data_IF_778301652053
#
_entry.id   IF_778301652053
#
_cell.length_a   1.000
_cell.length_b   1.000
_cell.length_c   1.000
_cell.angle_alpha   90.00
_cell.angle_beta   90.00
_cell.angle_gamma   90.00
#
_symmetry.space_group_name_H-M   'P 1'
#
loop_
_entity.id
_entity.type
_entity.pdbx_description
1 polymer ?
#
# COMPACT_ATOMS: atom_id res chain seq x y z
N UNK A 1 -56.96 -18.15 13.62
CA UNK A 1 -56.17 -19.29 12.80
C UNK A 1 -55.09 -18.33 12.11
N UNK A 2 -54.06 -18.27 12.12
CA UNK A 2 -52.93 -19.59 12.48
C UNK A 2 -51.76 -18.92 12.82
N UNK A 3 -50.84 -18.90 13.61
CA UNK A 3 -49.46 -19.44 13.93
C UNK A 3 -48.15 -18.95 12.97
N UNK A 4 -47.08 -18.58 12.98
CA UNK A 4 -45.87 -19.39 13.82
C UNK A 4 -45.35 -18.40 14.59
N UNK A 5 -45.09 -18.72 15.73
CA UNK A 5 -44.31 -19.06 16.92
C UNK A 5 -42.72 -18.48 16.83
N UNK A 6 -43.08 -17.69 18.37
CA UNK A 6 -42.34 -17.05 18.91
C UNK A 6 -41.24 -18.43 19.47
N UNK A 7 -40.21 -18.40 19.45
CA UNK A 7 -39.41 -19.49 20.72
C UNK A 7 -38.63 -18.63 21.94
N UNK A 8 -39.00 -18.58 22.76
CA UNK A 8 -38.54 -18.66 24.13
C UNK A 8 -37.29 -19.94 24.63
N UNK A 9 -36.48 -18.71 25.11
CA UNK A 9 -35.72 -19.29 26.56
C UNK A 9 -34.59 -20.14 26.60
N UNK A 10 -33.77 -20.85 27.62
CA UNK A 10 -33.19 -20.17 28.65
C UNK A 10 -31.73 -19.10 28.09
N UNK A 11 -31.60 -18.49 29.05
CA UNK A 11 -31.54 -18.27 30.05
C UNK A 11 -29.81 -17.74 30.85
N UNK A 12 -29.86 -16.82 31.61
CA UNK A 12 -28.67 -16.37 31.98
C UNK A 12 -27.53 -17.90 32.85
N UNK A 13 -26.69 -18.09 32.59
CA UNK A 13 -25.36 -18.52 33.13
C UNK A 13 -23.97 -18.53 32.68
N UNK A 14 -23.52 -17.30 33.67
CA UNK A 14 -21.97 -16.45 34.23
C UNK A 14 -20.97 -17.74 34.07
N UNK A 15 -20.44 -17.01 33.14
CA UNK A 15 -19.12 -17.83 33.20
C UNK A 15 -18.41 -18.80 32.70
N UNK A 16 -18.03 -19.14 31.16
CA UNK A 16 -16.59 -19.88 31.04
C UNK A 16 -16.40 -19.02 30.38
N UNK A 17 -15.13 -17.63 30.87
CA UNK A 17 -14.43 -17.03 29.89
C UNK A 17 -13.01 -18.00 29.52
N UNK A 18 -13.67 -19.24 28.61
CA UNK A 18 -12.45 -19.82 27.83
C UNK A 18 -12.37 -19.02 26.83
N UNK A 19 -10.65 -18.81 27.16
CA UNK A 19 -9.74 -18.71 25.52
C UNK A 19 -10.12 -19.09 24.17
N UNK A 20 -11.34 -17.90 23.58
CA UNK A 20 -11.32 -17.86 22.33
C UNK A 20 -9.60 -17.80 21.59
N UNK A 21 -9.30 -19.02 21.46
CA UNK A 21 -8.19 -19.05 21.44
C UNK A 21 -7.82 -18.97 20.28
N UNK A 22 -6.02 -18.20 19.81
CA UNK A 22 -5.78 -18.17 18.60
C UNK A 22 -6.03 -18.53 17.49
N UNK A 23 -5.69 -20.22 17.87
CA UNK A 23 -6.26 -21.41 16.97
C UNK A 23 -7.37 -21.68 15.93
N UNK A 24 -8.42 -20.65 17.04
CA UNK A 24 -9.76 -20.69 16.04
C UNK A 24 -9.92 -20.09 14.55
N UNK A 25 -8.98 -18.30 14.86
CA UNK A 25 -8.55 -17.60 14.33
C UNK A 25 -7.72 -17.91 13.21
N UNK A 26 -7.02 -18.59 13.40
CA UNK A 26 -5.99 -19.51 12.17
C UNK A 26 -6.66 -20.25 11.89
N UNK A 27 -7.22 -21.07 12.19
CA UNK A 27 -8.18 -22.13 11.04
C UNK A 27 -9.15 -21.69 10.21
N UNK A 28 -9.59 -20.29 11.06
CA UNK A 28 -10.72 -19.53 10.07
C UNK A 28 -9.90 -18.79 8.95
N UNK A 29 -8.73 -18.04 8.66
CA UNK A 29 -7.79 -17.52 8.25
C UNK A 29 -7.24 -18.73 7.36
N UNK A 30 -6.49 -19.64 7.32
CA UNK A 30 -6.27 -21.35 6.99
C UNK A 30 -7.32 -21.51 5.69
N UNK A 31 -8.62 -21.44 6.43
CA UNK A 31 -9.96 -21.93 5.36
C UNK A 31 -10.39 -20.83 4.87
N UNK A 32 -10.11 -19.65 4.56
CA UNK A 32 -10.36 -18.78 4.08
C UNK A 32 -9.10 -18.67 2.34
N UNK A 33 -8.03 -18.92 2.99
CA UNK A 33 -7.09 -18.80 1.92
C UNK A 33 -6.75 -20.17 0.91
N UNK A 34 -7.53 -21.57 1.89
CA UNK A 34 -8.18 -22.51 0.66
C UNK A 34 -9.10 -22.50 -0.30
N UNK A 35 -9.68 -21.81 0.65
CA UNK A 35 -11.46 -21.31 -0.54
C UNK A 35 -10.99 -20.29 -1.28
N UNK A 36 -10.00 -19.38 -1.23
CA UNK A 36 -9.28 -18.65 -2.07
C UNK A 36 -8.42 -18.97 -3.66
N UNK A 37 -7.80 -20.19 -2.86
CA UNK A 37 -6.83 -20.73 -3.78
C UNK A 37 -7.94 -21.75 -5.07
N UNK A 38 -8.87 -22.44 -4.22
CA UNK A 38 -9.55 -22.99 -5.10
C UNK A 38 -10.62 -22.16 -6.13
N UNK A 39 -10.70 -21.07 -5.56
CA UNK A 39 -11.01 -20.04 -6.44
C UNK A 39 -10.40 -19.83 -7.67
N UNK A 40 -9.31 -19.30 -7.31
CA UNK A 40 -8.18 -18.89 -8.36
C UNK A 40 -7.92 -19.92 -9.33
N UNK A 41 -7.71 -21.47 -8.46
CA UNK A 41 -7.72 -22.48 -9.64
C UNK A 41 -8.86 -22.69 -10.51
N UNK A 42 -10.21 -22.36 -10.41
CA UNK A 42 -11.08 -22.24 -11.43
C UNK A 42 -10.86 -21.41 -12.48
N UNK A 43 -10.56 -20.27 -12.41
CA UNK A 43 -9.73 -18.95 -13.64
C UNK A 43 -8.62 -19.27 -14.38
N UNK A 44 -7.46 -19.45 -13.49
CA UNK A 44 -6.21 -19.65 -14.00
C UNK A 44 -6.14 -20.69 -14.49
N UNK A 45 -4.97 -20.56 -16.01
CA UNK A 45 -5.11 -22.38 -16.41
C UNK A 45 -3.64 -22.57 -15.91
N UNK A 46 -3.07 -23.90 -16.45
CA UNK A 46 -2.16 -24.48 -15.74
C UNK A 46 -0.56 -23.45 -16.77
N UNK A 47 -0.58 -22.86 -18.03
CA UNK A 47 -0.10 -21.88 -18.44
C UNK A 47 0.57 -20.93 -17.61
N UNK A 48 0.08 -20.39 -16.85
CA UNK A 48 0.32 -19.26 -15.78
C UNK A 48 0.71 -20.16 -14.65
N UNK A 49 0.53 -21.09 -13.93
CA UNK A 49 1.01 -21.34 -13.19
C UNK A 49 2.77 -22.32 -13.43
N UNK A 50 2.82 -22.78 -14.64
CA UNK A 50 4.01 -23.11 -15.67
C UNK A 50 4.89 -21.66 -15.64
N UNK A 51 4.07 -20.67 -16.02
CA UNK A 51 5.58 -19.51 -16.53
C UNK A 51 5.72 -19.05 -15.16
N UNK A 52 4.94 -18.71 -14.16
CA UNK A 52 5.44 -18.62 -12.61
C UNK A 52 6.48 -19.35 -11.81
N UNK A 53 6.07 -21.34 -12.58
CA UNK A 53 7.18 -21.88 -11.64
C UNK A 53 8.71 -21.73 -12.47
N UNK A 54 8.54 -21.35 -13.71
CA UNK A 54 9.89 -20.80 -14.47
C UNK A 54 10.81 -19.89 -13.90
N UNK A 55 9.83 -19.04 -13.27
CA UNK A 55 10.67 -17.54 -12.25
C UNK A 55 11.33 -18.23 -11.07
N UNK A 56 11.16 -19.76 -10.49
CA UNK A 56 12.20 -19.67 -9.28
C UNK A 56 13.88 -19.31 -9.88
N UNK A 57 14.03 -19.40 -10.47
CA UNK A 57 15.50 -19.06 -11.00
C UNK A 57 14.91 -17.07 -11.81
N UNK A 58 15.60 -16.24 -11.60
CA UNK A 58 15.69 -14.76 -11.78
C UNK A 58 16.11 -15.16 -13.44
N UNK A 59 14.98 -14.76 -14.20
CA UNK A 59 14.78 -15.11 -15.64
C UNK A 59 14.34 -13.82 -15.63
N UNK A 60 14.60 -12.39 -16.61
CA UNK A 60 13.73 -11.60 -17.37
C UNK A 60 12.89 -11.51 -17.88
N UNK A 61 12.71 -12.80 -19.41
CA UNK A 61 11.97 -13.15 -20.07
C UNK A 61 10.68 -14.20 -19.25
N UNK A 62 11.00 -15.01 -18.51
CA UNK A 62 10.16 -15.62 -17.86
C UNK A 62 9.44 -14.56 -17.20
N UNK A 63 9.87 -13.76 -16.20
CA UNK A 63 9.24 -13.28 -15.43
C UNK A 63 8.04 -12.04 -16.13
N UNK A 64 8.79 -11.40 -16.82
CA UNK A 64 7.81 -10.70 -17.93
C UNK A 64 6.67 -11.41 -18.41
N UNK A 65 6.89 -12.74 -19.02
CA UNK A 65 6.39 -13.28 -19.25
C UNK A 65 4.59 -14.12 -18.24
N UNK A 66 5.54 -14.00 -16.79
CA UNK A 66 4.54 -14.18 -15.62
C UNK A 66 3.50 -13.36 -15.84
N UNK A 67 4.19 -11.97 -15.83
CA UNK A 67 3.34 -10.47 -15.10
C UNK A 67 2.16 -10.55 -16.32
N UNK A 68 2.87 -10.70 -17.62
CA UNK A 68 2.06 -10.37 -18.74
C UNK A 68 0.81 -11.49 -18.70
N UNK A 69 0.88 -13.17 -18.22
CA UNK A 69 -0.07 -14.08 -18.03
C UNK A 69 -0.86 -13.60 -16.76
N UNK A 70 -0.33 -12.94 -15.60
CA UNK A 70 -1.12 -12.73 -14.92
C UNK A 70 -2.37 -11.74 -14.74
N UNK A 71 -1.61 -10.51 -15.35
CA UNK A 71 -2.69 -9.67 -16.03
C UNK A 71 -4.02 -10.47 -17.31
N UNK A 72 -3.69 -11.33 -17.75
CA UNK A 72 -4.74 -11.90 -18.77
C UNK A 72 -5.59 -12.52 -17.79
N UNK A 73 -5.09 -13.16 -16.69
CA UNK A 73 -5.85 -13.96 -16.09
C UNK A 73 -6.96 -13.18 -14.87
N UNK A 74 -6.32 -11.74 -14.51
CA UNK A 74 -7.21 -10.75 -13.61
C UNK A 74 -8.18 -10.58 -14.59
N UNK A 75 -7.86 -10.28 -16.12
CA UNK A 75 -8.62 -9.73 -17.08
C UNK A 75 -9.68 -10.79 -17.04
N UNK A 76 -9.64 -12.09 -17.01
CA UNK A 76 -10.47 -12.89 -17.59
C UNK A 76 -11.29 -13.09 -16.46
N UNK A 77 -10.75 -13.21 -15.15
CA UNK A 77 -11.50 -12.66 -13.66
C UNK A 77 -12.36 -11.96 -13.33
N UNK A 78 -12.22 -10.84 -14.63
CA UNK A 78 -13.06 -9.70 -14.01
C UNK A 78 -14.41 -9.68 -14.93
N UNK A 79 -13.98 -10.49 -15.99
CA UNK A 79 -15.25 -10.64 -17.07
C UNK A 79 -16.40 -11.66 -16.69
N UNK A 80 -15.89 -12.36 -15.51
CA UNK A 80 -17.01 -12.96 -14.54
C UNK A 80 -18.12 -12.01 -13.96
N UNK A 81 -19.35 -12.90 -14.41
CA UNK A 81 -20.07 -12.39 -13.56
C UNK A 81 -20.57 -12.87 -12.49
N UNK A 82 -19.70 -12.85 -11.17
CA UNK A 82 -19.65 -13.36 -9.89
C UNK A 82 -19.44 -11.69 -8.77
N UNK A 83 -19.25 -11.03 -9.50
CA UNK A 83 -19.46 -9.83 -8.41
C UNK A 83 -17.91 -9.10 -8.02
N UNK A 84 -16.85 -9.88 -8.58
CA UNK A 84 -15.27 -9.60 -8.89
C UNK A 84 -14.76 -10.84 -7.38
N UNK A 85 -15.51 -11.48 -7.51
CA UNK A 85 -15.05 -12.23 -6.58
C UNK A 85 -13.76 -13.60 -7.03
N UNK A 86 -14.31 -13.84 -8.39
CA UNK A 86 -12.60 -14.41 -9.43
C UNK A 86 -12.00 -14.06 -9.36
N UNK A 87 -12.23 -12.20 -9.63
CA UNK A 87 -10.71 -11.33 -9.59
C UNK A 87 -9.83 -11.37 -8.12
N UNK A 88 -10.85 -11.38 -6.86
CA UNK A 88 -10.14 -10.91 -5.96
C UNK A 88 -9.59 -12.44 -5.57
N UNK A 89 -10.03 -13.61 -6.15
CA UNK A 89 -9.22 -14.96 -5.66
C UNK A 89 -8.24 -14.73 -6.19
N UNK A 90 -8.13 -14.54 -7.69
CA UNK A 90 -6.64 -14.71 -8.55
C UNK A 90 -5.73 -13.42 -7.89
N UNK A 91 -6.45 -12.33 -7.86
CA UNK A 91 -5.35 -11.30 -7.00
C UNK A 91 -4.53 -11.68 -6.03
N UNK A 92 -5.45 -11.90 -5.13
CA UNK A 92 -4.75 -12.35 -3.43
C UNK A 92 -4.10 -13.68 -3.41
N UNK A 93 -4.18 -14.23 -4.75
CA UNK A 93 -3.40 -15.63 -4.71
C UNK A 93 -2.04 -15.56 -5.34
N UNK A 94 -1.87 -14.45 -6.51
CA UNK A 94 -0.73 -14.46 -6.89
C UNK A 94 -0.16 -13.50 -6.98
N UNK A 95 -0.48 -12.76 -6.41
CA UNK A 95 0.01 -11.24 -6.03
C UNK A 95 1.34 -11.01 -5.48
N UNK A 96 1.82 -11.61 -4.75
CA UNK A 96 3.27 -11.77 -3.90
C UNK A 96 3.87 -12.71 -4.48
N UNK A 97 3.09 -13.69 -5.33
CA UNK A 97 4.31 -15.07 -6.41
C UNK A 97 5.14 -14.19 -7.42
N UNK A 98 3.91 -13.35 -8.16
CA UNK A 98 4.45 -12.38 -9.53
C UNK A 98 5.30 -10.83 -8.90
N UNK A 99 5.18 -10.42 -7.90
CA UNK A 99 5.87 -9.37 -7.45
C UNK A 99 7.21 -9.95 -6.42
N UNK A 100 7.37 -11.40 -6.26
CA UNK A 100 8.68 -11.86 -5.52
C UNK A 100 9.44 -12.47 -6.97
N UNK A 101 8.85 -12.67 -7.92
CA UNK A 101 9.40 -12.78 -9.85
C UNK A 101 10.17 -11.79 -10.21
N UNK A 102 9.25 -10.84 -9.84
CA UNK A 102 9.37 -9.78 -10.78
C UNK A 102 10.83 -8.99 -10.02
N UNK A 103 10.48 -8.82 -8.45
CA UNK A 103 11.50 -8.33 -7.73
C UNK A 103 12.99 -9.11 -7.53
N UNK A 104 13.00 -10.33 -7.73
CA UNK A 104 13.98 -11.14 -8.30
C UNK A 104 15.14 -11.03 -9.11
N UNK A 105 14.51 -10.40 -10.24
CA UNK A 105 15.45 -10.09 -11.62
C UNK A 105 15.71 -8.49 -11.23
N UNK A 106 14.59 -7.59 -10.70
CA UNK A 106 15.23 -6.12 -10.44
C UNK A 106 16.49 -6.09 -9.80
N UNK A 107 16.26 -7.26 -8.64
CA UNK A 107 17.63 -7.15 -7.51
C UNK A 107 19.06 -7.56 -8.39
N UNK A 108 18.97 -8.10 -9.82
CA UNK A 108 20.17 -8.76 -10.34
C UNK A 108 20.23 -7.99 -11.30
N UNK A 109 19.56 -7.66 -12.31
CA UNK A 109 19.46 -6.64 -13.40
C UNK A 109 19.08 -4.74 -13.21
N UNK A 110 19.22 -5.03 -12.17
CA UNK A 110 18.62 -3.20 -11.44
C UNK A 110 17.89 -2.17 -11.90
N UNK A 111 17.77 -0.95 -11.92
CA UNK A 111 17.47 -0.36 -12.89
C UNK A 111 16.88 -0.55 -14.22
N UNK A 112 17.47 -0.87 -15.41
CA UNK A 112 17.17 -0.91 -16.63
C UNK A 112 16.40 -1.75 -16.90
N UNK A 113 16.44 -3.13 -16.13
CA UNK A 113 14.96 -3.95 -16.65
C UNK A 113 13.81 -3.37 -15.86
N UNK A 114 13.96 -2.89 -14.79
CA UNK A 114 12.99 -2.34 -13.48
C UNK A 114 12.21 -1.08 -14.94
N UNK A 115 12.63 -0.09 -15.41
CA UNK A 115 12.45 0.92 -16.41
C UNK A 115 11.68 0.22 -17.32
N UNK A 116 11.90 -0.64 -17.93
CA UNK A 116 11.79 -1.24 -19.08
C UNK A 116 10.40 -1.78 -18.75
N UNK A 117 10.26 -2.70 -17.41
CA UNK A 117 9.09 -3.00 -17.13
C UNK A 117 7.83 -1.94 -16.85
N UNK A 118 8.03 -0.67 -16.05
CA UNK A 118 7.41 0.38 -15.68
C UNK A 118 7.01 1.29 -17.04
N UNK A 119 7.70 1.35 -17.92
CA UNK A 119 7.19 1.93 -19.24
C UNK A 119 6.16 0.86 -20.33
N UNK A 120 6.44 -0.59 -20.25
CA UNK A 120 5.69 -1.43 -20.62
C UNK A 120 4.07 -1.36 -20.15
N UNK A 121 3.94 -0.81 -18.68
CA UNK A 121 2.86 -0.92 -18.09
C UNK A 121 2.64 0.77 -17.80
N UNK A 122 3.02 1.58 -18.65
CA UNK A 122 3.04 3.11 -18.25
C UNK A 122 1.76 3.60 -18.77
N UNK A 123 0.61 3.48 -17.80
CA UNK A 123 -0.79 4.51 -18.15
C UNK A 123 -1.06 5.94 -18.24
N UNK A 124 0.36 6.29 -18.53
CA UNK A 124 0.34 7.60 -18.55
C UNK A 124 0.00 7.85 -20.60
N UNK A 125 0.17 6.61 -21.22
CA UNK A 125 0.11 6.03 -22.61
C UNK A 125 -1.73 5.55 -22.63
N UNK A 126 -1.90 5.12 -21.97
CA UNK A 126 -3.07 4.24 -22.62
C UNK A 126 -4.42 5.05 -22.18
N UNK A 127 -3.75 5.87 -20.91
CA UNK A 127 -4.99 6.54 -20.14
C UNK A 127 -5.69 6.12 -18.75
N UNK A 128 -5.16 4.97 -18.85
CA UNK A 128 -6.11 4.00 -17.82
C UNK A 128 -4.90 3.04 -17.15
N UNK A 129 -5.40 2.95 -15.77
CA UNK A 129 -3.84 1.94 -14.72
C UNK A 129 -4.58 0.41 -15.67
N UNK A 130 -3.19 -0.70 -15.79
CA UNK A 130 -3.42 -2.19 -16.01
C UNK A 130 -3.61 -2.95 -14.51
N UNK A 131 -4.36 -3.85 -14.66
CA UNK A 131 -4.45 -4.73 -13.88
C UNK A 131 -3.55 -5.14 -13.13
N UNK A 132 -2.05 -5.62 -13.92
CA UNK A 132 -0.69 -5.75 -13.13
C UNK A 132 -0.20 -4.45 -12.44
N UNK A 133 -0.56 -3.27 -12.80
CA UNK A 133 0.05 -2.01 -11.99
C UNK A 133 0.34 -1.86 -10.62
N UNK A 134 -0.50 -2.99 -9.84
CA UNK A 134 -0.37 -3.20 -8.70
C UNK A 134 1.07 -3.86 -8.20
N UNK A 135 1.62 -5.00 -9.22
CA UNK A 135 2.69 -5.37 -8.96
C UNK A 135 3.99 -4.91 -9.21
N UNK A 136 3.34 -3.84 -10.54
CA UNK A 136 4.72 -2.74 -10.97
C UNK A 136 4.98 -1.79 -9.78
N UNK A 137 3.69 -1.13 -9.75
CA UNK A 137 4.31 -0.35 -8.33
C UNK A 137 5.05 -0.81 -7.26
N UNK A 138 4.70 -2.00 -6.69
CA UNK A 138 5.47 -2.30 -5.59
C UNK A 138 6.82 -2.23 -5.63
N UNK A 139 6.86 -3.53 -7.06
CA UNK A 139 8.56 -3.74 -7.52
C UNK A 139 9.02 -2.33 -7.29
N UNK A 140 8.62 -1.68 -8.33
CA UNK A 140 9.48 -0.17 -8.33
C UNK A 140 9.39 0.74 -6.62
N UNK A 141 8.29 0.61 -6.02
CA UNK A 141 8.37 1.29 -4.42
C UNK A 141 9.46 0.39 -4.19
N UNK A 142 9.99 -0.89 -3.84
CA UNK A 142 10.60 -1.56 -3.11
C UNK A 142 12.04 -1.21 -3.90
N UNK A 143 12.30 -1.24 -5.16
CA UNK A 143 13.54 -0.42 -5.44
C UNK A 143 13.65 1.02 -5.28
N UNK A 144 12.84 1.90 -5.18
CA UNK A 144 13.14 3.33 -4.31
C UNK A 144 13.93 3.12 -3.14
N UNK A 145 12.90 2.34 -2.33
CA UNK A 145 13.72 2.43 -0.43
C UNK A 145 14.77 1.82 -0.81
N UNK A 146 15.16 0.49 -1.60
CA UNK A 146 16.46 0.15 -1.21
C UNK A 146 17.21 0.98 -1.53
N UNK A 147 17.34 1.49 -2.89
CA UNK A 147 18.26 2.87 -3.72
C UNK A 147 18.22 3.86 -2.51
N UNK A 148 17.39 4.49 -1.79
CA UNK A 148 17.23 5.03 -0.86
C UNK A 148 18.25 4.86 0.47
N UNK A 149 17.83 3.81 0.87
CA UNK A 149 18.66 2.74 1.69
C UNK A 149 20.14 2.52 1.93
N UNK A 150 20.24 2.58 0.79
CA UNK A 150 21.98 2.01 -0.11
C UNK A 150 23.21 2.58 -0.44
N UNK A 151 22.36 3.69 -1.43
CA UNK A 151 22.52 4.15 -2.36
C UNK A 151 22.77 5.91 -2.22
N UNK A 152 21.42 6.21 -1.22
CA UNK A 152 20.97 7.66 -1.28
C UNK A 152 19.67 7.79 -2.12
N UNK A 153 19.35 9.23 -2.05
CA UNK A 153 18.08 9.60 -3.05
C UNK A 153 18.59 9.91 -4.44
N UNK A 154 20.05 10.48 -4.71
CA UNK A 154 19.94 10.82 -5.98
C UNK A 154 20.14 9.48 -6.80
N UNK A 155 20.28 7.92 -6.33
CA UNK A 155 20.53 6.88 -6.98
C UNK A 155 19.19 6.37 -7.77
N UNK A 156 18.01 6.98 -7.50
CA UNK A 156 17.24 7.05 -7.59
C UNK A 156 16.73 7.46 -9.35
N UNK A 157 15.97 6.69 -10.17
CA UNK A 157 15.69 7.04 -11.49
C UNK A 157 14.32 8.08 -11.15
N UNK A 158 14.26 9.33 -12.23
CA UNK A 158 13.25 10.34 -11.97
C UNK A 158 12.07 9.97 -12.91
N UNK A 159 12.55 8.77 -13.72
CA UNK A 159 11.60 7.94 -14.20
C UNK A 159 10.57 6.76 -13.47
N UNK A 160 11.48 6.47 -12.71
CA UNK A 160 10.86 5.76 -11.52
C UNK A 160 9.74 6.34 -10.66
N UNK A 161 10.32 7.48 -9.93
CA UNK A 161 9.54 8.47 -9.41
C UNK A 161 8.07 8.73 -10.26
N UNK A 162 8.34 9.39 -11.39
CA UNK A 162 7.33 10.12 -12.02
C UNK A 162 6.67 8.63 -12.43
N UNK A 163 6.49 7.28 -12.69
CA UNK A 163 5.90 6.08 -12.81
C UNK A 163 4.85 6.61 -11.59
N UNK A 164 5.58 5.83 -10.50
CA UNK A 164 4.96 5.99 -8.93
C UNK A 164 4.03 7.62 -8.77
N UNK A 165 4.34 8.64 -8.28
CA UNK A 165 3.75 9.46 -8.61
C UNK A 165 2.81 10.05 -9.41
N UNK A 166 2.68 9.40 -10.64
CA UNK A 166 1.29 9.91 -11.71
C UNK A 166 0.04 8.80 -11.43
N UNK A 167 0.08 7.73 -10.23
CA UNK A 167 -1.10 6.97 -10.29
C UNK A 167 -2.29 6.94 -9.54
N UNK A 168 -1.76 8.20 -8.82
CA UNK A 168 -3.09 8.78 -8.19
C UNK A 168 -4.43 9.47 -9.03
N UNK A 169 -3.37 10.02 -10.38
CA UNK A 169 -4.00 10.48 -11.48
C UNK A 169 -5.34 9.47 -12.47
N UNK A 170 -4.89 8.93 -12.03
CA UNK A 170 -5.21 7.50 -12.78
C UNK A 170 -6.13 6.70 -12.25
N UNK A 171 -5.88 6.69 -10.84
CA UNK A 171 -7.05 5.68 -10.13
C UNK A 171 -8.26 6.20 -10.27
N UNK A 172 -8.91 5.22 -10.45
CA UNK A 172 -10.85 5.45 -10.23
C UNK A 172 -11.45 4.65 -9.30
N UNK A 173 -10.45 4.91 -8.42
CA UNK A 173 -11.47 3.73 -7.25
C UNK A 173 -11.30 2.17 -7.36
N UNK A 174 -11.32 2.03 -8.81
CA UNK A 174 -11.63 0.28 -8.64
C UNK A 174 -10.91 -0.97 -7.84
N UNK A 175 -9.35 -0.02 -8.22
CA UNK A 175 -8.54 -1.09 -6.99
C UNK A 175 -7.15 -0.50 -6.49
N UNK A 176 -7.64 -0.29 -5.08
CA UNK A 176 -6.64 0.79 -4.21
C UNK A 176 -5.06 -0.02 -3.96
N UNK A 177 -5.06 -0.76 -4.51
CA UNK A 177 -3.39 -1.64 -3.93
C UNK A 177 -2.50 -0.86 -4.76
N UNK A 178 -2.86 -0.76 -6.41
CA UNK A 178 -1.90 0.20 -7.39
C UNK A 178 -1.73 1.38 -6.70
N UNK A 179 -2.29 1.90 -5.91
CA UNK A 179 -2.77 3.42 -5.31
C UNK A 179 -1.85 3.24 -4.39
N UNK A 180 -2.40 2.46 -3.25
CA UNK A 180 -1.37 2.35 -2.23
C UNK A 180 0.39 1.88 -2.14
N UNK A 181 0.63 1.46 -3.06
CA UNK A 181 1.90 0.98 -3.75
C UNK A 181 2.56 2.31 -4.23
N UNK A 182 1.80 3.05 -4.92
CA UNK A 182 2.10 3.89 -5.27
C UNK A 182 2.58 5.29 -4.14
N UNK A 183 2.12 5.87 -3.18
CA UNK A 183 2.51 6.30 -1.85
C UNK A 183 3.67 6.12 -1.26
N UNK A 184 4.48 5.32 -1.90
CA UNK A 184 5.82 4.91 -1.40
C UNK A 184 6.96 5.72 -2.36
N UNK A 185 6.45 6.74 -3.24
CA UNK A 185 6.95 7.98 -3.63
C UNK A 185 7.49 9.02 -2.86
N UNK A 186 6.71 8.88 -1.48
CA UNK A 186 7.65 9.54 -0.81
C UNK A 186 9.02 9.24 -0.12
N UNK A 187 9.55 8.51 -0.03
CA UNK A 187 10.58 8.18 -0.25
C UNK A 187 12.07 8.51 -0.97
N UNK A 188 11.39 9.31 -1.88
CA UNK A 188 11.84 10.23 -2.94
C UNK A 188 12.09 11.68 -2.32
N UNK A 189 11.74 12.17 -0.76
CA UNK A 189 11.86 13.18 -0.50
C UNK A 189 13.23 14.18 -0.07
N UNK A 190 13.57 15.04 -1.04
CA UNK A 190 14.85 15.37 -1.08
C UNK A 190 15.82 15.10 -2.07
N UNK A 191 15.02 14.66 -3.47
CA UNK A 191 15.76 14.21 -4.72
C UNK A 191 16.23 15.11 -5.72
N UNK A 192 17.08 15.18 -5.70
CA UNK A 192 17.48 16.74 -6.60
C UNK A 192 17.08 16.89 -8.12
N UNK A 193 16.56 15.91 -8.71
CA UNK A 193 15.53 16.20 -9.88
C UNK A 193 14.21 15.79 -9.97
N UNK A 194 13.34 15.68 -8.76
CA UNK A 194 12.30 15.06 -8.69
C UNK A 194 11.68 15.80 -7.73
N UNK A 195 10.46 16.35 -7.78
CA UNK A 195 9.73 17.49 -6.77
C UNK A 195 8.84 16.79 -6.40
N UNK A 196 9.02 16.25 -5.24
CA UNK A 196 7.94 15.26 -4.21
C UNK A 196 6.90 16.51 -3.63
N UNK A 197 7.37 17.43 -3.46
CA UNK A 197 6.44 18.71 -2.73
C UNK A 197 5.40 19.16 -4.39
N UNK A 198 6.21 19.19 -5.10
CA UNK A 198 4.87 19.26 -6.23
C UNK A 198 3.95 18.30 -6.76
N UNK A 199 4.27 17.42 -6.56
CA UNK A 199 3.31 16.16 -7.22
C UNK A 199 2.71 15.76 -5.92
N UNK A 200 3.01 16.16 -4.62
CA UNK A 200 1.81 15.76 -3.82
C UNK A 200 1.25 17.03 -3.60
N UNK A 201 1.79 18.29 -3.75
CA UNK A 201 0.41 19.46 -3.59
C UNK A 201 -0.33 19.22 -4.86
N UNK A 202 0.14 19.09 -5.53
CA UNK A 202 -0.93 18.68 -7.17
C UNK A 202 -2.22 17.89 -6.80
N UNK A 203 -1.56 16.66 -5.97
CA UNK A 203 -2.46 15.63 -6.07
C UNK A 203 -3.47 15.84 -4.61
N UNK A 204 -3.11 16.49 -3.33
CA UNK A 204 -3.65 16.87 -2.05
C UNK A 204 -5.40 17.87 -2.47
N UNK A 205 -5.46 18.23 -3.77
CA UNK A 205 -6.57 18.97 -4.07
C UNK A 205 -7.59 17.54 -4.20
N UNK A 206 -7.58 16.65 -5.13
CA UNK A 206 -8.57 15.60 -5.51
C UNK A 206 -7.85 14.14 -4.88
N UNK A 207 -6.55 13.98 -4.25
CA UNK A 207 -6.55 12.99 -2.98
C UNK A 207 -5.90 12.71 -1.69
N UNK A 208 -6.68 13.81 -0.99
CA UNK A 208 -5.77 13.92 0.55
C UNK A 208 -5.16 13.06 0.98
N UNK A 209 -6.03 11.64 1.34
CA UNK A 209 -5.72 10.32 1.75
C UNK A 209 -4.36 9.63 1.27
N UNK A 210 -4.27 10.29 -0.53
CA UNK A 210 -2.78 9.62 -1.45
C UNK A 210 -1.86 10.46 -0.30
N UNK A 211 -2.12 12.31 -0.73
CA UNK A 211 -1.13 13.20 -0.69
C UNK A 211 -0.56 12.76 1.14
N UNK A 212 -1.24 13.00 2.03
CA UNK A 212 -1.06 12.46 2.99
C UNK A 212 -0.31 10.91 3.89
N UNK A 213 -0.62 10.11 3.12
CA UNK A 213 0.19 8.85 3.43
C UNK A 213 1.56 9.10 2.39
N UNK A 214 1.38 9.42 1.39
CA UNK A 214 2.78 9.47 0.76
C UNK A 214 3.27 10.75 1.67
N UNK A 215 3.48 11.78 1.91
CA UNK A 215 4.02 12.51 2.88
C UNK A 215 4.23 11.66 4.34
N UNK A 216 3.38 11.12 4.87
CA UNK A 216 3.42 10.34 6.11
C UNK A 216 4.76 9.46 5.53
N UNK A 217 5.13 8.78 4.81
CA UNK A 217 6.54 7.91 4.69
C UNK A 217 7.30 8.94 4.27
N UNK A 218 7.20 10.06 3.68
CA UNK A 218 8.13 11.09 3.50
C UNK A 218 8.80 11.09 5.25
N UNK A 219 7.59 11.69 6.34
CA UNK A 219 8.52 12.19 7.38
C UNK A 219 9.47 10.59 7.99
N UNK A 220 8.96 9.39 7.61
CA UNK A 220 9.54 8.20 8.16
C UNK A 220 11.01 8.35 7.86
N UNK A 221 11.45 8.72 6.45
CA UNK A 221 12.64 8.82 5.44
C UNK A 221 13.49 10.10 5.63
N UNK A 222 12.64 11.23 6.16
CA UNK A 222 13.73 12.28 6.86
C UNK A 222 12.80 13.29 6.98
N UNK A 223 12.41 13.32 8.66
CA UNK A 223 11.92 14.38 8.99
C UNK A 223 11.94 15.85 8.69
N UNK A 224 12.95 16.81 8.99
CA UNK A 224 13.50 18.01 8.56
C UNK A 224 13.39 18.21 7.05
N UNK A 225 13.19 17.61 6.28
CA UNK A 225 12.83 17.90 4.78
C UNK A 225 11.52 17.72 4.83
N UNK A 226 10.27 16.73 5.17
CA UNK A 226 9.49 16.01 4.67
C UNK A 226 8.08 17.07 5.77
N UNK A 227 8.68 17.58 7.34
CA UNK A 227 7.99 18.58 7.82
C UNK A 227 6.60 19.70 7.40
N UNK A 228 7.56 20.35 6.51
CA UNK A 228 6.99 21.60 6.16
C UNK A 228 5.98 20.87 4.65
N UNK A 229 6.55 19.87 4.12
CA UNK A 229 4.99 19.51 2.95
C UNK A 229 4.10 18.66 3.75
N UNK A 230 4.25 18.20 5.11
CA UNK A 230 3.18 17.62 5.39
C UNK A 230 2.11 18.79 6.41
N UNK A 231 3.18 19.35 6.81
CA UNK A 231 2.07 21.17 7.23
C UNK A 231 1.63 21.56 6.22
N UNK A 232 2.00 21.82 4.88
CA UNK A 232 1.18 21.71 3.62
C UNK A 232 0.27 20.96 3.72
N UNK A 233 0.46 19.87 3.19
CA UNK A 233 -0.63 18.96 3.19
C UNK A 233 -2.43 19.20 4.33
N UNK A 234 -1.60 19.18 5.60
CA UNK A 234 -2.63 19.91 6.54
C UNK A 234 -3.35 20.97 6.09
N UNK A 235 -2.86 21.82 5.45
CA UNK A 235 -4.10 22.70 5.75
C UNK A 235 -4.55 22.36 3.91
N UNK A 236 -4.17 22.12 3.20
CA UNK A 236 -4.81 22.08 1.99
C UNK A 236 -6.14 20.91 1.74
N UNK A 237 -5.71 19.83 2.76
CA UNK A 237 -6.54 18.71 2.44
C UNK A 237 -7.94 18.81 2.75
N UNK A 238 -8.97 18.70 1.90
CA UNK A 238 -11.04 18.78 2.26
C UNK A 238 -10.57 18.27 3.57
N UNK A 239 -10.70 16.62 3.48
CA UNK A 239 -10.94 16.46 4.88
C UNK A 239 -9.48 15.37 5.72
N UNK A 240 -8.79 16.72 6.32
CA UNK A 240 -8.01 16.54 7.37
C UNK A 240 -7.98 15.35 8.01
N UNK A 241 -9.13 14.38 8.76
CA UNK A 241 -9.24 13.87 9.32
C UNK A 241 -8.14 12.55 9.06
N UNK A 242 -8.27 11.73 7.81
CA UNK A 242 -7.24 10.88 7.01
C UNK A 242 -5.69 11.20 7.53
N UNK A 243 -5.28 12.14 6.99
CA UNK A 243 -4.41 12.89 7.22
C UNK A 243 -3.53 12.90 8.39
N UNK A 244 -4.20 13.11 9.81
CA UNK A 244 -4.24 13.75 10.94
C UNK A 244 -4.27 12.13 11.45
N UNK A 245 -4.53 11.15 11.08
CA UNK A 245 -5.52 9.78 11.26
C UNK A 245 -4.13 9.32 11.44
N UNK A 246 -3.03 9.26 10.45
CA UNK A 246 -1.69 8.57 10.31
C UNK A 246 -0.73 8.98 11.75
N UNK A 247 -0.80 10.54 11.74
CA UNK A 247 -0.25 11.04 12.74
C UNK A 247 -0.39 10.43 14.65
N UNK A 248 -1.59 9.87 14.47
CA UNK A 248 -2.25 9.54 15.93
C UNK A 248 -1.34 8.04 15.84
N UNK A 249 -1.27 7.36 14.97
CA UNK A 249 -0.30 6.08 14.95
C UNK A 249 1.06 6.23 14.55
N UNK A 250 1.34 6.97 14.75
CA UNK A 250 3.00 7.50 14.50
C UNK A 250 4.13 6.51 15.20
N UNK A 251 3.32 5.74 16.57
CA UNK A 251 4.18 5.41 17.42
C UNK A 251 3.27 4.03 17.57
N UNK A 252 3.54 2.27 16.70
CA UNK A 252 3.16 1.20 16.45
C UNK A 252 2.63 0.92 15.40
N UNK A 253 2.44 2.06 14.32
CA UNK A 253 1.91 1.81 12.84
C UNK A 253 2.94 0.27 12.35
N UNK A 254 2.63 -0.72 12.35
CA UNK A 254 3.05 -1.83 11.55
C UNK A 254 3.50 -1.80 10.55
N UNK A 255 5.46 -2.07 9.97
CA UNK A 255 5.89 -2.10 9.07
C UNK A 255 5.09 -2.06 7.89
N UNK A 256 4.06 -2.85 7.66
CA UNK A 256 3.30 -3.28 6.41
C UNK A 256 2.58 -1.92 6.03
N UNK A 257 2.40 -0.77 6.75
CA UNK A 257 1.96 0.25 6.32
C UNK A 257 3.24 1.35 5.77
N UNK A 258 4.26 1.48 6.01
CA UNK A 258 5.63 2.14 5.54
C UNK A 258 6.09 1.16 4.43
N UNK A 259 5.79 0.16 4.07
CA UNK A 259 6.60 -0.49 3.45
C UNK A 259 5.41 -1.20 2.40
N UNK A 260 5.90 -1.56 0.88
CA UNK A 260 5.08 -2.35 0.13
C UNK A 260 4.39 -3.59 0.46
N UNK A 261 3.65 -4.05 0.19
CA UNK A 261 2.91 -5.06 0.70
C UNK A 261 3.60 -6.87 0.50
N UNK A 262 3.81 -7.23 1.33
CA UNK A 262 4.37 -8.47 1.50
C UNK A 262 5.87 -8.74 1.39
N UNK A 263 6.77 -7.65 1.82
CA UNK A 263 7.54 -7.35 1.90
C UNK A 263 8.28 -7.35 3.64
N UNK A 264 9.24 -8.35 3.81
CA UNK A 264 10.22 -8.31 4.77
C UNK A 264 11.26 -7.49 4.95
N UNK A 265 10.96 -5.94 4.99
CA UNK A 265 12.32 -5.69 5.19
C UNK A 265 12.83 -5.76 5.70
N UNK A 266 12.89 -6.12 7.46
CA UNK A 266 13.19 -6.36 8.71
C UNK A 266 14.50 -7.09 8.16
N UNK A 267 13.84 -8.49 7.43
CA UNK A 267 14.59 -8.97 6.98
C UNK A 267 16.09 -8.94 6.26
N UNK A 268 15.37 -8.21 5.85
CA UNK A 268 16.27 -7.80 4.17
C UNK A 268 17.44 -6.91 4.53
N UNK A 269 16.64 -5.86 5.49
CA UNK A 269 18.12 -4.57 6.61
C UNK A 269 18.69 -5.17 7.50
N UNK A 270 17.98 -6.35 8.29
CA UNK A 270 18.34 -6.49 9.69
C UNK A 270 18.57 -5.63 10.70
N UNK A 271 16.96 -4.70 10.12
CA UNK A 271 17.08 -3.58 11.07
C UNK A 271 15.42 -3.50 11.27
N UNK A 272 14.71 -2.91 12.60
CA UNK A 272 13.77 -2.68 13.13
C UNK A 272 13.81 -0.61 12.24
N UNK A 273 12.26 -0.54 11.78
CA UNK A 273 12.00 1.00 11.34
C UNK A 273 10.96 1.65 12.28
N UNK A 274 11.33 2.57 13.11
CA UNK A 274 10.70 3.37 13.91
C UNK A 274 10.46 4.40 13.82
N UNK A 275 9.73 5.26 13.95
CA UNK A 275 9.82 6.87 14.03
C UNK A 275 8.87 7.41 15.38
N UNK A 276 9.95 8.32 15.88
CA UNK A 276 9.76 8.74 16.76
C UNK A 276 10.35 10.99 16.20
N UNK A 277 9.01 11.83 16.34
CA UNK A 277 8.89 12.79 15.71
C UNK A 277 10.18 13.81 16.94
N UNK A 278 11.00 14.61 16.27
CA UNK A 278 11.58 15.69 17.21
C UNK A 278 10.79 16.74 17.09
N UNK A 279 11.36 17.23 18.70
CA UNK A 279 10.46 18.12 19.11
C UNK A 279 9.69 19.99 18.19
N UNK A 280 11.22 19.96 17.65
CA UNK A 280 10.93 20.87 16.15
C UNK A 280 9.75 20.40 15.16
N UNK A 281 10.04 18.97 14.76
CA UNK A 281 9.45 18.43 14.01
C UNK A 281 8.05 18.84 14.15
N UNK A 282 7.58 17.62 15.52
CA UNK A 282 6.10 17.96 15.99
C UNK A 282 5.88 19.41 16.72
N UNK A 283 6.36 20.32 16.63
CA UNK A 283 5.89 21.65 16.74
C UNK A 283 5.33 22.55 15.94
N UNK A 284 6.24 21.82 14.53
CA UNK A 284 5.98 22.56 13.83
C UNK A 284 4.31 22.14 12.85
N UNK A 285 4.25 20.61 12.91
CA UNK A 285 2.84 20.05 12.94
C UNK A 285 1.93 20.20 13.59
N UNK A 286 2.14 20.55 14.95
CA UNK A 286 0.95 21.35 15.95
C UNK A 286 0.45 22.48 15.58
N UNK A 287 1.67 23.26 15.31
CA UNK A 287 1.05 24.83 14.74
C UNK A 287 0.53 24.90 13.43
N UNK A 288 0.52 23.85 12.54
CA UNK A 288 -0.31 23.36 11.27
C UNK A 288 -1.71 23.26 11.26
N UNK A 289 -1.67 21.87 12.41
CA UNK A 289 -2.67 21.74 13.36
C UNK A 289 -4.07 22.80 13.77
N UNK A 290 -3.22 23.72 14.63
CA UNK A 290 -4.05 25.08 14.71
C UNK A 290 -4.14 25.88 14.06
N UNK A 291 -3.64 26.38 12.95
CA UNK A 291 -3.72 27.19 12.14
C UNK A 291 -4.73 26.85 11.16
N UNK A 292 -5.08 25.61 10.92
CA UNK A 292 -6.73 24.92 10.54
C UNK A 292 -8.01 25.20 11.58
N UNK A 293 -7.35 25.20 12.55
CA UNK A 293 -8.68 25.13 13.97
C UNK A 293 -9.01 24.17 14.14
N UNK A 294 -8.34 22.82 13.89
CA UNK A 294 -8.46 21.64 14.37
C UNK A 294 -8.00 21.27 15.65
N UNK A 295 -7.33 22.18 16.44
CA UNK A 295 -7.13 21.98 18.19
C UNK A 295 -8.12 22.54 18.74
N UNK A 296 -9.53 22.98 18.12
CA UNK A 296 -10.42 23.57 18.79
C UNK A 296 -11.13 22.40 19.43
N UNK A 297 -11.08 20.81 18.53
CA UNK A 297 -12.15 19.84 18.74
C UNK A 297 -10.81 19.03 19.87
N UNK A 298 -10.17 19.06 20.39
CA UNK A 298 -8.90 18.74 20.83
C UNK A 298 -9.39 18.88 22.71
N UNK A 299 -9.02 18.06 23.11
CA UNK A 299 -8.64 18.44 24.86
C UNK A 299 -7.29 19.54 24.98
N UNK A 300 -7.24 20.69 25.83
CA UNK A 300 -6.55 21.28 25.84
C UNK A 300 -5.01 21.34 26.04
N UNK A 301 -4.48 19.96 26.27
CA UNK A 301 -3.41 19.15 26.96
C UNK A 301 -2.86 17.95 25.88
N UNK A 302 -3.65 17.94 24.41
CA UNK A 302 -3.62 17.11 23.45
C UNK A 302 -2.23 16.64 22.82
N UNK A 303 -1.89 15.65 22.64
CA UNK A 303 -1.32 14.84 22.15
C UNK A 303 -1.26 14.53 20.68
N UNK A 304 -0.33 13.98 19.72
CA UNK A 304 -0.73 13.26 18.93
C UNK A 304 -1.45 12.19 18.23
N UNK A 305 -1.91 11.06 19.53
CA UNK A 305 -2.39 10.62 19.89
C UNK A 305 -4.46 10.20 19.80
N UNK A 306 -4.18 12.25 20.34
CA UNK A 306 -5.53 12.14 20.20
C UNK A 306 -6.53 13.03 19.05
N UNK A 307 -5.17 12.56 17.70
CA UNK A 307 -5.64 13.10 16.55
C UNK A 307 -6.56 11.77 15.70
N UNK A 308 -6.67 10.76 16.11
CA UNK A 308 -6.81 9.61 15.88
C UNK A 308 -8.61 9.33 15.44
N UNK A 309 -9.16 9.31 14.06
CA UNK A 309 -10.41 9.23 13.71
C UNK A 309 -11.56 8.60 14.61
N UNK A 310 -12.36 8.89 15.42
CA UNK A 310 -13.33 8.71 16.32
C UNK A 310 -14.43 8.23 15.55
N UNK A 311 -15.24 6.98 14.84
CA UNK A 311 -16.41 6.79 14.50
C UNK A 311 -17.28 6.42 15.16
#
# INVERSE_FOLDING_TARGET
>A
MSSLRLHDCPGDDAADEESIGNDWLEDRGRSRRRERERMAARVVDDEFEEALERTRSPDPAAAVTALARYERELEAALERDDGGESYRAVFWTYYEPVVESIDAVAREDGWPFLLEVAEAYDHREDGTLSDATAVVANVVARSVIRARLTEGVDAIPVAALTYLGSIPTFDDGSFEIAWEESQHVGWAIGHPEYSLEETVLEAVEDDDIWAGAATFRALHTDQEAAAPLYAEVIRRADDVGFVLDRLAHLEGIPNWSVFPRGWDVDAEFDRHFTLSLEESTENQLREAITEIGYDERLPEDWTLEDLELRW
#
